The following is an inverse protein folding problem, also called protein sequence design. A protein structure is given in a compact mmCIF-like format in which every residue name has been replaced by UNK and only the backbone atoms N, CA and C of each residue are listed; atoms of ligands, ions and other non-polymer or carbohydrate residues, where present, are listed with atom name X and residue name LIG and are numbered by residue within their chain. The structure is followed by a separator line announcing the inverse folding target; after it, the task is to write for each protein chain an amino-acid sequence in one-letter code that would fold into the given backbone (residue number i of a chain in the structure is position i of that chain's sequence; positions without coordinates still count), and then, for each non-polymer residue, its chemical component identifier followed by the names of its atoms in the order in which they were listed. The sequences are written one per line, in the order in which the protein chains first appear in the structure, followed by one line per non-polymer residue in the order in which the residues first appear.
data_IF_537383787060
#
_entry.id   IF_537383787060
#
_cell.length_a   1.000
_cell.length_b   1.000
_cell.length_c   1.000
_cell.angle_alpha   90.00
_cell.angle_beta   90.00
_cell.angle_gamma   90.00
#
_symmetry.space_group_name_H-M   'P 1'
#
loop_
_entity.id
_entity.type
_entity.pdbx_description
1 polymer ?
#
# COMPACT_ATOMS: atom_id res chain seq x y z
N UNK A 1 -22.13 -22.31 12.94
CA UNK A 1 -21.46 -21.41 12.30
C UNK A 1 -20.16 -22.54 11.58
N UNK A 2 -19.81 -22.47 10.71
CA UNK A 2 -18.55 -23.18 10.50
C UNK A 2 -17.22 -22.04 10.95
N UNK A 3 -16.72 -23.41 11.52
CA UNK A 3 -15.12 -22.80 12.07
C UNK A 3 -13.99 -22.28 10.49
N UNK A 4 -13.48 -21.19 10.35
CA UNK A 4 -12.59 -21.06 9.53
C UNK A 4 -11.21 -21.40 9.93
N UNK A 5 -10.55 -22.40 9.38
CA UNK A 5 -9.19 -22.41 9.52
C UNK A 5 -8.50 -22.10 8.79
N UNK A 6 -7.43 -21.41 8.80
CA UNK A 6 -6.57 -20.66 8.61
C UNK A 6 -5.69 -21.64 7.33
N UNK A 7 -5.60 -22.59 7.62
CA UNK A 7 -4.78 -23.63 6.91
C UNK A 7 -5.87 -24.31 5.74
N UNK A 8 -7.06 -23.59 5.97
CA UNK A 8 -7.46 -24.27 4.24
C UNK A 8 -7.53 -22.96 3.44
N UNK A 9 -7.25 -21.67 3.17
CA UNK A 9 -6.26 -20.98 2.51
C UNK A 9 -4.90 -20.97 1.89
N UNK A 10 -4.47 -20.74 0.96
CA UNK A 10 -3.56 -21.10 0.22
C UNK A 10 -2.15 -20.78 0.41
N UNK A 11 -1.36 -20.73 0.65
CA UNK A 11 0.23 -20.02 0.77
C UNK A 11 0.80 -19.53 -0.51
N UNK A 12 0.83 -18.14 -0.50
CA UNK A 12 1.73 -17.49 -1.20
C UNK A 12 2.86 -17.24 -1.61
N UNK A 13 3.63 -17.37 -2.24
CA UNK A 13 5.84 -16.98 -2.49
C UNK A 13 5.60 -15.64 -2.40
N UNK A 14 4.93 -15.22 -3.56
CA UNK A 14 4.52 -13.73 -3.58
C UNK A 14 3.13 -12.90 -3.34
N UNK A 15 2.98 -11.60 -3.84
CA UNK A 15 1.88 -11.45 -3.16
C UNK A 15 0.70 -11.32 -4.60
N UNK A 16 -0.32 -12.19 -4.58
CA UNK A 16 -0.79 -13.01 -5.57
C UNK A 16 -1.69 -11.71 -5.68
N UNK A 17 -2.14 -10.29 -5.73
CA UNK A 17 -3.00 -9.37 -5.80
C UNK A 17 -1.64 -8.17 -6.91
N UNK A 18 -0.54 -8.55 -6.68
CA UNK A 18 -0.15 -7.06 -7.00
C UNK A 18 0.29 -7.02 -9.18
N UNK A 19 0.16 -8.19 -9.60
CA UNK A 19 -0.47 -8.11 -11.11
C UNK A 19 -1.71 -6.83 -11.49
N UNK A 20 -2.68 -7.49 -10.96
CA UNK A 20 -3.73 -6.87 -10.69
C UNK A 20 -3.73 -5.33 -10.24
N UNK A 21 -3.30 -4.72 -9.24
CA UNK A 21 -3.09 -3.91 -8.56
C UNK A 21 -1.81 -2.76 -9.85
N UNK A 22 -0.78 -3.36 -10.32
CA UNK A 22 -0.26 -2.40 -11.45
C UNK A 22 -0.99 -2.02 -12.31
N UNK A 23 -1.58 -3.36 -13.42
CA UNK A 23 -2.84 -3.28 -14.30
C UNK A 23 -3.47 -1.93 -13.67
N UNK A 24 -4.20 -2.03 -12.52
CA UNK A 24 -5.62 -0.88 -12.26
C UNK A 24 -4.60 0.66 -12.12
N UNK A 25 -3.54 0.20 -11.36
CA UNK A 25 -2.41 1.93 -11.33
C UNK A 25 -2.13 2.30 -12.39
N UNK A 26 -2.21 1.45 -13.47
CA UNK A 26 -1.69 2.17 -14.76
C UNK A 26 -2.73 2.32 -15.42
N UNK A 27 -3.80 1.87 -15.58
CA UNK A 27 -5.26 2.73 -16.20
C UNK A 27 -5.58 4.02 -15.29
N UNK A 28 -5.09 3.91 -14.24
CA UNK A 28 -5.74 5.13 -13.64
C UNK A 28 -4.80 6.13 -13.08
N UNK A 29 -3.78 6.34 -13.36
CA UNK A 29 -2.55 7.25 -13.51
C UNK A 29 -2.79 8.30 -14.21
N UNK A 30 -3.41 9.79 -13.97
CA UNK A 30 -3.57 10.42 -14.65
C UNK A 30 -2.43 12.05 -13.87
N UNK A 31 -1.61 12.11 -14.83
CA UNK A 31 -0.11 13.10 -15.28
C UNK A 31 -1.72 14.61 -14.57
N UNK A 32 -1.22 14.62 -13.48
CA UNK A 32 -1.89 16.24 -13.25
C UNK A 32 -0.56 17.18 -12.87
N UNK A 33 -0.27 18.32 -13.77
CA UNK A 33 0.35 19.54 -13.96
C UNK A 33 -0.35 20.24 -12.83
N UNK A 34 0.51 20.67 -11.41
CA UNK A 34 -0.24 21.67 -10.59
C UNK A 34 0.80 23.14 -11.54
N UNK A 35 0.12 23.61 -12.53
CA UNK A 35 0.68 25.47 -12.76
C UNK A 35 0.65 25.81 -11.55
N UNK A 36 2.03 26.41 -11.25
CA UNK A 36 2.23 27.34 -9.78
C UNK A 36 1.27 28.74 -10.79
N UNK A 37 0.05 28.84 -9.49
CA UNK A 37 -0.98 29.88 -9.03
C UNK A 37 -0.08 30.67 -8.50
N UNK A 38 0.25 31.98 -9.18
CA UNK A 38 1.15 33.26 -8.12
C UNK A 38 0.81 33.41 -6.84
N UNK A 39 1.11 32.87 -5.93
CA UNK A 39 1.16 33.26 -4.36
C UNK A 39 2.13 33.49 -4.01
N UNK A 40 2.35 34.65 -2.99
CA UNK A 40 3.37 35.74 -2.69
C UNK A 40 4.19 35.03 -1.89
N UNK A 41 4.68 33.40 -1.47
CA UNK A 41 5.74 32.32 -1.34
C UNK A 41 6.48 31.87 -2.49
N UNK A 42 6.14 32.32 -3.71
CA UNK A 42 7.01 31.80 -4.45
C UNK A 42 8.27 32.29 -4.83
N UNK A 43 9.39 32.35 -4.32
CA UNK A 43 10.49 32.83 -5.07
C UNK A 43 10.63 32.19 -6.54
N UNK A 44 10.84 32.57 -7.79
CA UNK A 44 11.28 32.37 -8.95
C UNK A 44 12.53 32.81 -8.68
N UNK A 45 13.48 31.59 -8.70
CA UNK A 45 15.25 31.55 -8.83
C UNK A 45 14.96 31.60 -10.74
N UNK A 46 15.33 32.65 -11.41
CA UNK A 46 15.57 32.83 -13.44
C UNK A 46 17.32 32.18 -12.98
N UNK A 47 18.04 31.40 -13.60
CA UNK A 47 18.86 31.12 -13.96
C UNK A 47 19.14 32.40 -15.42
N UNK A 48 19.96 33.29 -15.14
CA UNK A 48 20.60 34.04 -16.38
C UNK A 48 22.07 33.98 -16.80
N UNK A 49 22.45 33.99 -18.10
CA UNK A 49 23.47 34.36 -18.47
C UNK A 49 24.17 35.59 -18.20
N UNK A 50 25.27 35.82 -18.05
CA UNK A 50 25.74 36.70 -17.56
C UNK A 50 26.33 37.89 -18.11
N UNK A 51 27.02 37.50 -19.42
CA UNK A 51 27.05 38.03 -20.62
C UNK A 51 25.67 38.70 -21.82
N UNK A 52 24.67 37.99 -21.30
CA UNK A 52 23.65 38.17 -22.66
C UNK A 52 22.19 38.49 -22.02
N UNK A 53 22.29 38.11 -20.52
CA UNK A 53 21.03 38.36 -19.54
C UNK A 53 20.01 37.50 -20.00
N UNK A 54 20.35 36.82 -20.86
CA UNK A 54 19.27 35.75 -21.35
C UNK A 54 18.77 34.53 -20.09
N UNK A 55 17.43 34.28 -19.81
CA UNK A 55 17.18 33.50 -19.03
C UNK A 55 17.43 32.07 -19.32
N UNK A 56 18.28 31.43 -18.92
CA UNK A 56 19.18 29.94 -19.44
C UNK A 56 18.06 29.14 -19.03
N UNK A 57 16.81 29.21 -18.39
CA UNK A 57 16.43 27.90 -17.56
C UNK A 57 15.43 28.69 -16.60
N UNK A 58 14.49 27.97 -15.93
CA UNK A 58 13.36 27.60 -14.60
C UNK A 58 14.22 26.51 -13.47
N UNK A 59 14.43 26.57 -12.41
CA UNK A 59 14.92 26.10 -11.90
C UNK A 59 13.16 25.10 -10.83
N UNK A 60 13.10 24.00 -10.50
CA UNK A 60 11.78 23.66 -10.51
C UNK A 60 11.88 23.71 -8.49
N UNK A 61 11.05 24.22 -7.29
CA UNK A 61 11.08 24.60 -6.85
C UNK A 61 10.78 23.64 -6.10
N UNK A 62 11.48 22.36 -5.04
CA UNK A 62 11.55 21.51 -4.04
C UNK A 62 10.34 22.59 -3.32
N UNK A 63 9.10 21.94 -2.93
CA UNK A 63 8.36 22.39 -1.98
C UNK A 63 8.43 22.01 -0.87
N UNK A 64 9.06 21.95 0.67
CA UNK A 64 9.16 21.82 1.78
C UNK A 64 7.79 21.35 2.35
N UNK A 65 7.09 20.34 1.70
CA UNK A 65 5.68 19.90 2.34
C UNK A 65 5.70 19.67 3.54
N UNK A 66 5.05 20.42 4.31
CA UNK A 66 4.64 19.41 5.96
C UNK A 66 3.63 18.57 5.88
N UNK A 67 4.13 17.67 6.68
CA UNK A 67 3.59 16.18 6.47
C UNK A 67 3.23 15.88 8.07
N UNK A 68 1.96 15.26 8.42
CA UNK A 68 1.60 14.80 9.62
C UNK A 68 2.65 13.95 10.18
N UNK A 69 2.94 13.80 11.48
CA UNK A 69 3.62 12.70 11.76
C UNK A 69 2.73 11.57 12.28
N UNK A 70 1.75 11.58 11.94
CA UNK A 70 0.44 10.31 12.29
C UNK A 70 0.85 9.28 10.93
N UNK A 71 0.43 8.04 11.69
CA UNK A 71 0.48 7.12 11.03
C UNK A 71 -0.65 7.08 10.09
N UNK A 72 -0.92 6.86 8.80
CA UNK A 72 -2.22 7.16 8.01
C UNK A 72 -2.34 5.75 6.84
N UNK A 73 -3.24 5.24 6.55
CA UNK A 73 -3.04 4.58 5.42
C UNK A 73 -4.40 4.88 4.48
N UNK A 74 -4.48 4.91 3.00
CA UNK A 74 -5.08 4.93 1.98
C UNK A 74 -5.96 3.89 2.24
N UNK A 75 -7.39 3.82 1.90
CA UNK A 75 -8.43 2.90 1.51
C UNK A 75 -8.96 3.64 -0.05
N UNK A 76 -8.84 2.37 -0.64
CA UNK A 76 -9.39 2.64 -1.97
C UNK A 76 -10.82 2.51 -2.34
N UNK A 77 -11.52 3.51 -2.53
CA UNK A 77 -13.24 3.23 -2.42
C UNK A 77 -13.70 2.85 -3.67
N UNK A 78 -13.21 2.43 -4.88
CA UNK A 78 -12.97 1.30 -5.73
C UNK A 78 -13.54 0.44 -5.48
N UNK A 79 -12.58 -0.34 -4.15
CA UNK A 79 -12.58 -1.88 -3.72
C UNK A 79 -13.59 -1.79 -2.13
N UNK A 80 -13.99 -0.58 -1.83
CA UNK A 80 -14.54 -0.59 -0.49
C UNK A 80 -16.21 -1.92 0.12
N UNK A 81 -16.63 -2.10 -1.05
CA UNK A 81 -17.64 -3.09 -1.41
C UNK A 81 -16.83 -4.34 -0.58
N UNK A 82 -15.55 -4.80 -0.61
CA UNK A 82 -15.23 -6.22 0.04
C UNK A 82 -15.01 -6.16 1.81
N UNK A 83 -15.72 -4.55 2.34
CA UNK A 83 -15.92 -4.89 3.69
C UNK A 83 -17.24 -4.74 4.03
N UNK A 84 -18.50 -4.50 3.26
CA UNK A 84 -19.24 -4.87 3.50
C UNK A 84 -19.93 -6.06 4.13
N UNK A 85 -19.40 -7.19 3.87
CA UNK A 85 -19.74 -8.48 4.17
C UNK A 85 -18.86 -8.86 5.50
N UNK A 86 -17.93 -7.91 5.67
CA UNK A 86 -17.11 -8.45 6.97
C UNK A 86 -17.80 -8.42 8.39
N UNK A 87 -17.42 -9.75 8.73
CA UNK A 87 -17.90 -9.58 10.56
C UNK A 87 -17.26 -8.82 11.53
N UNK A 88 -17.57 -8.50 12.62
CA UNK A 88 -16.72 -7.92 13.51
C UNK A 88 -15.40 -8.15 13.97
N UNK A 89 -14.97 -9.68 13.61
CA UNK A 89 -13.36 -10.12 13.81
C UNK A 89 -13.12 -9.47 13.25
N UNK A 90 -13.21 -9.91 11.56
CA UNK A 90 -12.52 -9.46 10.78
C UNK A 90 -12.15 -7.67 10.55
N UNK A 91 -13.43 -6.87 11.31
CA UNK A 91 -12.73 -5.48 11.06
C UNK A 91 -11.78 -5.18 12.31
N UNK A 92 -12.06 -5.94 13.28
CA UNK A 92 -11.06 -5.60 14.39
C UNK A 92 -9.56 -6.46 14.34
N UNK A 93 -9.74 -7.30 13.64
CA UNK A 93 -8.65 -8.00 13.02
C UNK A 93 -7.72 -6.78 12.03
N UNK A 94 -8.57 -6.69 10.99
CA UNK A 94 -7.48 -5.39 10.13
C UNK A 94 -7.55 -4.13 11.09
N UNK A 95 -8.52 -3.32 11.76
CA UNK A 95 -7.85 -2.67 12.87
C UNK A 95 -6.12 -2.35 13.32
N UNK A 96 -6.08 -4.22 13.44
CA UNK A 96 -4.87 -4.07 14.08
C UNK A 96 -4.31 -4.41 13.01
N UNK A 97 -3.92 -5.11 12.01
CA UNK A 97 -3.46 -4.71 10.66
C UNK A 97 -3.09 -3.70 10.32
N UNK A 98 -3.66 -2.66 10.58
CA UNK A 98 -3.64 -1.21 9.98
C UNK A 98 -2.52 -0.39 10.66
N UNK A 99 -2.48 -0.94 11.85
CA UNK A 99 -1.00 -0.52 13.08
C UNK A 99 0.19 -0.79 12.16
N UNK A 100 0.22 -2.57 11.70
CA UNK A 100 1.63 -2.90 11.09
C UNK A 100 2.31 -2.81 9.95
N UNK A 101 1.11 -1.97 9.11
CA UNK A 101 1.78 -1.35 8.04
C UNK A 101 2.89 -0.60 7.92
N UNK A 102 3.77 -0.91 7.25
CA UNK A 102 4.85 -0.08 6.89
C UNK A 102 4.78 0.63 5.02
N UNK A 103 4.93 2.27 5.65
CA UNK A 103 5.34 2.55 4.03
C UNK A 103 5.57 1.57 3.35
N UNK A 104 4.78 1.80 2.15
CA UNK A 104 5.61 1.18 0.93
C UNK A 104 6.16 -0.49 0.53
N UNK A 105 5.01 -0.61 1.93
CA UNK A 105 5.29 -2.65 1.77
C UNK A 105 4.25 -3.49 1.79
N UNK A 106 3.96 -4.03 0.90
CA UNK A 106 2.63 -5.12 0.27
C UNK A 106 3.30 -6.09 0.91
N UNK A 107 3.29 -6.59 2.58
CA UNK A 107 2.74 -7.02 3.65
C UNK A 107 3.43 -6.61 4.54
N UNK A 108 2.95 -7.63 5.95
CA UNK A 108 3.00 -7.17 6.98
C UNK A 108 3.38 -8.46 8.31
N UNK A 109 4.24 -8.04 9.07
CA UNK A 109 4.23 -9.46 9.93
C UNK A 109 2.83 -9.53 10.97
N UNK A 110 2.30 -10.61 11.02
CA UNK A 110 1.42 -11.41 11.92
C UNK A 110 1.83 -12.09 13.48
N UNK A 111 1.58 -10.88 14.86
CA UNK A 111 1.88 -11.99 15.76
C UNK A 111 0.12 -11.51 16.65
N UNK A 112 0.10 -12.98 16.71
CA UNK A 112 -0.82 -13.42 17.49
C UNK A 112 -1.40 -13.10 18.56
N UNK A 113 -0.40 -12.51 19.72
CA UNK A 113 -0.77 -12.19 21.39
C UNK A 113 -0.89 -10.53 20.85
N UNK A 114 -0.01 -10.26 20.25
CA UNK A 114 -0.34 -8.36 19.98
C UNK A 114 -1.54 -7.94 19.48
N UNK A 115 -2.19 -9.58 18.70
CA UNK A 115 -3.44 -8.71 17.90
C UNK A 115 -4.36 -9.20 19.06
N UNK A 116 -4.68 -10.19 19.51
CA UNK A 116 -5.25 -10.49 21.01
C UNK A 116 -5.68 -9.03 21.81
N UNK A 117 -4.26 -8.72 22.14
CA UNK A 117 -4.21 -7.26 23.12
C UNK A 117 -5.03 -6.16 22.17
N UNK A 118 -4.35 -5.83 21.31
CA UNK A 118 -5.22 -4.34 20.56
C UNK A 118 -6.58 -4.90 20.43
N UNK A 119 -6.89 -6.16 19.99
CA UNK A 119 -8.55 -6.45 19.15
C UNK A 119 -9.61 -7.14 21.01
N UNK A 120 -8.40 -7.04 22.11
CA UNK A 120 -9.68 -7.55 23.45
C UNK A 120 -9.86 -8.97 23.17
N UNK A 121 -9.74 -9.48 22.37
CA UNK A 121 -10.29 -11.44 21.94
C UNK A 121 -9.33 -11.91 22.87
N UNK A 122 -9.69 -13.01 23.65
CA UNK A 122 -9.09 -13.81 24.64
C UNK A 122 -9.03 -15.25 23.83
N UNK A 123 -10.03 -15.57 22.91
CA UNK A 123 -9.45 -16.71 22.16
C UNK A 123 -8.66 -16.34 20.81
N UNK A 124 -7.94 -17.66 20.46
CA UNK A 124 -7.06 -17.70 19.51
C UNK A 124 -8.00 -17.66 17.56
N UNK A 125 -9.08 -18.61 18.24
CA UNK A 125 -10.34 -18.86 17.14
C UNK A 125 -10.92 -17.56 16.78
N UNK A 126 -11.36 -16.56 17.75
CA UNK A 126 -11.96 -14.99 16.95
C UNK A 126 -10.83 -14.39 16.22
N UNK A 127 -9.63 -14.28 16.64
CA UNK A 127 -8.59 -13.99 15.62
C UNK A 127 -8.12 -14.36 14.36
N UNK A 128 -8.30 -16.01 14.57
CA UNK A 128 -8.08 -16.49 13.18
C UNK A 128 -9.52 -16.67 12.14
N UNK A 129 -10.68 -16.46 12.79
CA UNK A 129 -11.90 -16.81 11.93
C UNK A 129 -12.01 -14.69 11.76
N UNK A 130 -11.47 -13.99 12.11
CA UNK A 130 -11.25 -12.36 11.86
C UNK A 130 -10.21 -12.00 10.40
N UNK A 131 -8.77 -13.14 10.42
CA UNK A 131 -8.22 -13.61 8.97
C UNK A 131 -8.77 -13.92 8.14
N UNK A 132 -9.37 -15.51 8.20
CA UNK A 132 -9.58 -15.95 7.47
C UNK A 132 -11.56 -15.22 6.89
N UNK A 133 -12.01 -14.18 7.80
CA UNK A 133 -12.95 -13.47 7.20
C UNK A 133 -12.11 -12.27 6.21
N UNK A 134 -10.79 -12.00 6.40
CA UNK A 134 -10.19 -10.71 5.02
C UNK A 134 -9.50 -11.94 4.26
N UNK A 135 -9.61 -12.91 4.39
CA UNK A 135 -8.61 -13.93 2.96
C UNK A 135 -9.73 -14.21 2.36
N UNK A 136 -10.93 -14.38 2.35
CA UNK A 136 -12.02 -14.80 2.00
C UNK A 136 -12.49 -13.79 1.42
N UNK A 137 -12.50 -12.61 1.92
CA UNK A 137 -12.92 -11.05 0.95
C UNK A 137 -11.57 -10.44 0.38
N UNK A 138 -10.86 -11.23 0.05
CA UNK A 138 -9.40 -11.05 -0.90
C UNK A 138 -8.70 -9.26 -0.17
N UNK A 139 -8.64 -9.20 0.94
CA UNK A 139 -8.57 -7.85 1.66
C UNK A 139 -6.58 -8.68 2.02
N UNK A 140 -6.84 -9.36 2.22
CA UNK A 140 -5.33 -9.94 2.59
C UNK A 140 -4.99 -11.39 2.07
N UNK A 141 -3.74 -12.18 1.92
CA UNK A 141 -3.23 -13.01 1.41
C UNK A 141 -2.20 -14.26 2.46
N UNK A 142 -2.72 -15.31 2.82
CA UNK A 142 -1.85 -15.67 3.31
C UNK A 142 0.11 -15.35 3.13
N UNK A 143 0.75 -15.28 3.32
CA UNK A 143 2.03 -15.43 2.78
C UNK A 143 3.06 -17.03 3.08
N UNK A 144 3.85 -17.28 2.60
CA UNK A 144 4.71 -18.78 2.48
C UNK A 144 5.44 -19.12 4.11
N UNK A 145 5.38 -17.70 4.69
CA UNK A 145 5.69 -18.39 6.56
C UNK A 145 4.12 -18.11 6.99
N UNK A 146 3.62 -18.96 8.06
CA UNK A 146 2.68 -18.60 9.10
C UNK A 146 2.07 -16.88 9.74
N UNK A 147 3.22 -16.42 9.35
CA UNK A 147 2.93 -15.34 10.42
C UNK A 147 3.21 -13.87 9.28
N UNK A 148 3.60 -14.12 8.02
CA UNK A 148 3.62 -13.48 7.39
C UNK A 148 2.52 -13.22 5.99
N UNK A 149 1.66 -12.04 5.85
CA UNK A 149 0.77 -12.01 5.48
C UNK A 149 0.83 -10.82 4.09
N UNK A 150 0.13 -11.13 2.61
CA UNK A 150 0.20 -9.82 2.23
C UNK A 150 -1.04 -8.59 2.17
N UNK A 151 -0.76 -7.72 1.47
CA UNK A 151 -2.11 -6.95 1.66
C UNK A 151 -2.39 -6.87 0.16
N UNK A 152 -4.02 -6.45 -0.01
CA UNK A 152 -4.35 -6.13 -1.32
C UNK A 152 -4.43 -4.51 -1.71
N UNK A 153 -3.31 -4.11 -2.19
CA UNK A 153 -2.87 -2.86 -2.50
C UNK A 153 -4.18 -2.01 -3.42
N UNK A 154 -4.88 -2.66 -4.04
CA UNK A 154 -6.35 -2.08 -4.83
C UNK A 154 -7.18 -1.88 -3.57
N UNK A 155 -7.24 -2.53 -2.21
CA UNK A 155 -8.25 -2.48 -1.42
C UNK A 155 -7.82 -1.41 -0.39
N UNK A 156 -6.49 -1.25 0.06
CA UNK A 156 -5.45 -0.38 1.02
C UNK A 156 -4.09 -0.45 0.56
N UNK A 157 -3.66 0.86 1.18
CA UNK A 157 -2.04 0.98 0.95
C UNK A 157 -1.56 1.53 2.01
N UNK A 158 -0.87 1.64 2.30
CA UNK A 158 -0.04 3.05 3.63
C UNK A 158 1.55 3.18 2.43
N UNK A 159 1.34 4.53 2.20
CA UNK A 159 2.60 5.22 1.23
C UNK A 159 1.91 5.37 -0.46
N UNK A 160 3.23 5.20 -1.31
CA UNK A 160 2.84 5.84 -2.65
C UNK A 160 2.58 4.50 -3.27
N UNK A 161 1.38 4.13 -3.44
CA UNK A 161 1.17 3.11 -4.78
C UNK A 161 1.84 2.78 -5.76
N UNK A 162 1.62 4.25 -6.50
CA UNK A 162 2.27 4.29 -7.58
C UNK A 162 4.03 3.95 -8.07
N UNK A 163 4.35 4.91 -6.77
CA UNK A 163 5.70 4.56 -7.06
C UNK A 163 6.21 2.59 -6.15
N UNK A 164 5.51 2.59 -5.70
CA UNK A 164 5.66 0.65 -5.31
C UNK A 164 5.48 -0.14 -6.65
N UNK A 165 4.10 0.08 -7.10
CA UNK A 165 4.16 -0.42 -8.62
C UNK A 165 5.63 -0.01 -9.42
N UNK A 166 5.90 0.88 -9.70
CA UNK A 166 6.96 1.09 -10.30
C UNK A 166 8.22 0.41 -10.06
N UNK A 167 8.58 0.44 -9.18
CA UNK A 167 9.51 -0.41 -8.27
C UNK A 167 9.67 -1.66 -8.63
N UNK A 168 8.20 -2.25 -8.34
CA UNK A 168 8.07 -3.83 -8.32
C UNK A 168 8.15 -4.21 -9.92
N UNK A 169 7.57 -3.87 -10.75
CA UNK A 169 8.03 -3.39 -12.57
C UNK A 169 9.32 -3.79 -12.82
N UNK A 170 10.26 -2.74 -12.19
CA UNK A 170 11.48 -2.88 -12.38
C UNK A 170 12.42 -3.69 -12.69
N UNK A 171 12.02 -3.97 -10.80
CA UNK A 171 12.57 -5.20 -10.38
C UNK A 171 12.82 -6.76 -11.56
N UNK A 172 11.12 -7.00 -11.53
CA UNK A 172 10.83 -8.35 -12.34
C UNK A 172 11.64 -8.24 -13.61
N UNK A 173 11.35 -6.75 -14.04
CA UNK A 173 12.00 -6.21 -15.70
C UNK A 173 14.01 -7.31 -15.77
N UNK A 174 14.65 -6.52 -14.06
CA UNK A 174 15.97 -6.84 -14.26
C UNK A 174 16.23 -8.20 -13.96
N UNK A 175 14.77 -8.89 -13.26
CA UNK A 175 15.09 -10.49 -12.67
C UNK A 175 15.27 -11.19 -14.17
N UNK A 176 13.92 -11.41 -14.93
CA UNK A 176 13.99 -11.60 -16.19
C UNK A 176 14.92 -11.77 -17.26
N UNK A 177 15.86 -10.05 -17.41
CA UNK A 177 16.94 -10.22 -18.05
C UNK A 177 18.74 -10.73 -17.76
N UNK A 178 18.62 -11.51 -16.47
CA UNK A 178 19.57 -12.03 -15.71
C UNK A 178 19.41 -13.93 -15.98
N UNK A 179 18.25 -14.13 -16.62
CA UNK A 179 18.10 -15.90 -17.09
C UNK A 179 18.64 -16.11 -18.55
N UNK A 180 18.68 -15.33 -19.49
CA UNK A 180 19.56 -15.46 -20.71
C UNK A 180 20.42 -15.85 -20.71
N UNK A 181 20.85 -17.28 -21.53
CA UNK A 181 21.76 -18.16 -21.58
C UNK A 181 23.16 -17.33 -21.94
#
# INVERSE_FOLDING_TARGET
MSIIKITDFEKNTENPFLKQSIEQVEKNVVKKYKTATNTEEKAILKAYDENTGEVLGHTQFIRKIEVDEDQFTKIYLENFQQFFNLKTQSIRVFGYIMTRLKPNQDYFYFDLDECKEYTGYKSQQSVYNGLGGLISNEIIARGKKDYIYYINPMVFFNGNRIAFTKMYVKKSTLSAGKNLP
#
